data_IF_829829428784
#
_entry.id   IF_829829428784
#
_cell.length_a   1.000
_cell.length_b   1.000
_cell.length_c   1.000
_cell.angle_alpha   90.00
_cell.angle_beta   90.00
_cell.angle_gamma   90.00
#
_symmetry.space_group_name_H-M   'P 1'
#
loop_
_entity.id
_entity.type
_entity.pdbx_description
1 polymer ?
#
# COMPACT_ATOMS: atom_id res chain seq x y z
N UNK A 1 24.45 4.15 -0.12
CA UNK A 1 24.02 4.13 -1.19
C UNK A 1 22.91 3.26 -1.99
N UNK A 2 22.74 3.29 -3.02
CA UNK A 2 21.21 2.81 -3.61
C UNK A 2 21.28 1.25 -3.67
N UNK A 3 20.69 0.42 -3.24
CA UNK A 3 20.38 -0.88 -2.80
C UNK A 3 19.73 -1.61 -4.01
N UNK A 4 19.91 -2.05 -4.74
CA UNK A 4 19.45 -2.98 -5.92
C UNK A 4 18.46 -4.14 -5.53
N UNK A 5 17.13 -3.87 -5.80
CA UNK A 5 16.57 -4.98 -5.23
C UNK A 5 16.45 -5.75 -6.14
N UNK A 6 16.97 -7.62 -6.28
CA UNK A 6 16.53 -8.55 -7.36
C UNK A 6 15.96 -9.10 -6.80
N UNK A 7 15.21 -9.42 -8.34
CA UNK A 7 14.22 -10.88 -8.28
C UNK A 7 14.62 -12.27 -7.50
N UNK A 8 14.28 -12.58 -6.22
CA UNK A 8 14.44 -13.08 -5.50
C UNK A 8 14.30 -14.69 -6.35
N UNK A 9 15.34 -15.86 -5.69
CA UNK A 9 14.75 -16.96 -6.04
C UNK A 9 14.19 -18.11 -5.20
N UNK A 10 12.70 -18.21 -5.58
CA UNK A 10 11.98 -18.41 -4.92
C UNK A 10 12.01 -20.23 -4.69
N UNK A 11 12.20 -20.19 -5.94
CA UNK A 11 12.09 -21.91 -6.44
C UNK A 11 13.59 -22.86 -6.93
N UNK A 12 14.34 -23.48 -7.07
CA UNK A 12 15.61 -24.08 -7.38
C UNK A 12 15.42 -24.08 -8.69
N UNK A 13 14.73 -23.73 -9.44
CA UNK A 13 14.14 -24.39 -10.77
C UNK A 13 13.81 -23.08 -10.98
N UNK A 14 13.24 -22.21 -10.86
CA UNK A 14 13.05 -20.94 -11.14
C UNK A 14 13.88 -19.76 -12.10
N UNK A 15 14.35 -19.38 -13.61
CA UNK A 15 14.66 -18.69 -14.12
C UNK A 15 14.07 -17.21 -14.58
N UNK A 16 12.33 -17.32 -14.45
CA UNK A 16 12.09 -15.52 -14.15
C UNK A 16 11.01 -15.69 -13.42
N UNK A 17 10.30 -14.78 -13.21
CA UNK A 17 9.35 -14.22 -12.00
C UNK A 17 8.39 -12.93 -12.79
N UNK A 18 7.14 -12.55 -12.12
CA UNK A 18 6.18 -11.82 -12.88
C UNK A 18 6.26 -11.01 -11.21
N UNK A 19 6.00 -10.05 -11.43
CA UNK A 19 5.94 -8.46 -10.22
C UNK A 19 4.37 -8.49 -10.72
N UNK A 20 3.29 -9.55 -9.54
CA UNK A 20 1.46 -9.42 -9.95
C UNK A 20 1.02 -8.52 -9.62
N UNK A 21 2.30 -7.65 -8.39
CA UNK A 21 1.56 -6.35 -7.82
C UNK A 21 2.79 -5.94 -6.27
N UNK A 22 2.93 -4.51 -6.51
CA UNK A 22 3.51 -3.97 -5.68
C UNK A 22 2.91 -3.63 -4.22
N UNK A 23 2.97 -4.24 -3.43
CA UNK A 23 2.35 -3.72 -2.16
C UNK A 23 2.90 -2.11 -1.26
N UNK A 24 4.45 -1.99 -1.51
CA UNK A 24 5.05 -0.49 -1.42
C UNK A 24 5.39 0.30 -2.75
N UNK A 25 5.39 1.69 -2.57
CA UNK A 25 5.14 2.29 -3.62
C UNK A 25 6.59 3.51 -3.44
N UNK A 26 6.92 3.77 -4.94
CA UNK A 26 7.93 4.66 -5.05
C UNK A 26 7.64 6.34 -3.71
N UNK A 27 8.99 6.13 -2.81
CA UNK A 27 9.38 6.95 -1.75
C UNK A 27 8.86 6.29 -0.45
N UNK A 28 8.17 5.22 -0.58
CA UNK A 28 7.96 4.63 0.98
C UNK A 28 8.53 4.00 1.57
N UNK A 29 9.12 3.92 3.23
CA UNK A 29 10.31 2.74 3.54
C UNK A 29 9.68 1.73 3.64
N UNK A 30 10.86 1.17 3.55
CA UNK A 30 10.44 -0.79 3.33
C UNK A 30 11.63 -1.39 4.33
N UNK A 31 11.41 -2.00 5.21
CA UNK A 31 12.00 -2.78 6.48
C UNK A 31 12.25 -3.97 6.18
N UNK A 32 12.97 -4.94 6.79
CA UNK A 32 13.83 -6.03 6.40
C UNK A 32 12.46 -7.06 7.05
N UNK A 33 12.20 -8.19 6.19
CA UNK A 33 10.84 -9.37 6.24
C UNK A 33 9.56 -8.50 5.94
N UNK A 34 9.44 -6.92 5.78
CA UNK A 34 7.94 -6.13 5.12
C UNK A 34 8.27 -6.87 3.61
N UNK A 35 6.36 -6.68 3.18
CA UNK A 35 5.97 -8.03 2.42
C UNK A 35 5.73 -6.51 1.26
N UNK A 36 7.12 -6.43 -0.03
CA UNK A 36 6.75 -5.32 -0.40
C UNK A 36 6.18 -5.68 -2.16
N UNK A 37 6.54 -6.78 -2.82
CA UNK A 37 5.69 -7.19 -3.81
C UNK A 37 4.94 -8.91 -3.89
N UNK A 38 4.50 -8.75 -4.91
CA UNK A 38 3.30 -10.75 -4.95
C UNK A 38 4.09 -10.74 -6.20
N UNK A 39 5.39 -11.97 -6.04
CA UNK A 39 5.83 -12.63 -7.35
C UNK A 39 4.83 -13.79 -7.58
N UNK A 40 4.76 -13.95 -9.11
CA UNK A 40 3.81 -14.85 -10.10
C UNK A 40 5.14 -16.22 -10.25
N UNK A 41 5.43 -16.73 -10.55
CA UNK A 41 6.28 -18.08 -11.10
C UNK A 41 5.09 -19.41 -11.78
N UNK A 42 5.40 -19.92 -12.56
CA UNK A 42 4.48 -21.29 -13.00
C UNK A 42 4.31 -22.28 -12.16
N UNK A 43 4.71 -22.16 -10.91
CA UNK A 43 4.25 -23.13 -9.80
C UNK A 43 3.08 -22.35 -9.26
N UNK A 44 2.95 -21.22 -8.23
CA UNK A 44 2.66 -20.71 -7.35
C UNK A 44 2.76 -18.91 -7.75
N UNK A 45 2.32 -18.07 -6.81
CA UNK A 45 2.28 -16.56 -6.47
C UNK A 45 2.85 -16.43 -5.09
N UNK A 46 3.87 -15.86 -4.76
CA UNK A 46 4.41 -15.86 -3.41
C UNK A 46 4.86 -14.39 -2.94
N UNK A 47 5.08 -14.23 -1.77
CA UNK A 47 4.97 -12.37 -1.39
C UNK A 47 6.60 -12.80 -1.58
N UNK A 48 6.94 -11.51 -2.14
CA UNK A 48 8.40 -10.95 -1.46
C UNK A 48 8.28 -10.50 -0.71
N UNK A 49 9.22 -10.77 0.18
CA UNK A 49 10.40 -10.01 1.47
C UNK A 49 11.31 -8.90 1.21
N UNK A 50 11.05 -7.93 1.92
CA UNK A 50 12.25 -7.14 1.45
C UNK A 50 13.61 -7.92 2.03
N UNK A 51 14.81 -8.02 1.78
CA UNK A 51 16.17 -9.03 2.36
C UNK A 51 16.91 -7.25 2.86
N UNK A 52 17.08 -6.25 2.85
CA UNK A 52 17.11 -4.84 2.82
C UNK A 52 16.01 -3.81 3.01
N UNK A 53 16.76 -3.30 4.14
CA UNK A 53 16.17 -1.70 4.60
C UNK A 53 16.18 -0.66 3.67
N UNK A 54 15.35 0.27 3.71
CA UNK A 54 15.37 1.57 3.06
C UNK A 54 14.08 2.65 2.16
N UNK A 55 14.69 3.35 1.82
CA UNK A 55 12.97 3.82 1.18
C UNK A 55 13.22 3.75 -0.59
N UNK A 56 11.97 3.00 -1.07
CA UNK A 56 11.97 2.32 -1.81
C UNK A 56 12.03 3.63 -3.08
N UNK A 57 13.19 4.17 -3.76
CA UNK A 57 13.25 5.19 -4.56
C UNK A 57 12.60 4.99 -6.45
N UNK A 58 12.96 3.79 -6.82
CA UNK A 58 12.31 3.81 -8.31
C UNK A 58 11.89 2.02 -8.66
N UNK A 59 10.75 2.09 -9.32
CA UNK A 59 10.39 0.50 -9.78
C UNK A 59 10.89 1.12 -11.10
N UNK A 60 11.89 0.01 -11.55
CA UNK A 60 12.51 -0.81 -13.24
C UNK A 60 11.19 -1.43 -13.75
N UNK A 61 10.75 -2.03 -12.65
CA UNK A 61 9.80 -3.05 -13.46
C UNK A 61 8.34 -3.49 -13.11
N UNK A 62 7.41 -2.42 -13.37
CA UNK A 62 5.60 -2.50 -13.17
C UNK A 62 5.08 -3.75 -13.18
N UNK A 63 4.36 -3.75 -12.38
CA UNK A 63 3.11 -4.61 -12.19
C UNK A 63 2.63 -5.03 -13.48
N UNK A 64 2.60 -6.43 -13.40
CA UNK A 64 2.67 -7.87 -14.21
C UNK A 64 3.89 -7.77 -15.45
N UNK A 65 4.85 -7.03 -15.17
CA UNK A 65 6.49 -7.26 -15.55
C UNK A 65 7.17 -8.37 -15.32
N UNK A 66 7.87 -8.93 -16.25
CA UNK A 66 8.48 -9.82 -15.84
C UNK A 66 10.00 -10.24 -16.14
N UNK A 67 10.74 -10.42 -14.86
CA UNK A 67 12.29 -10.09 -14.68
C UNK A 67 12.95 -11.79 -14.69
N UNK A 68 14.04 -11.82 -14.65
CA UNK A 68 14.70 -12.72 -14.54
C UNK A 68 15.22 -12.75 -13.16
N UNK A 69 15.22 -14.33 -12.54
CA UNK A 69 16.09 -14.38 -11.30
C UNK A 69 16.97 -13.60 -11.36
N UNK A 70 17.52 -12.90 -10.07
CA UNK A 70 18.88 -11.82 -9.97
C UNK A 70 19.18 -10.29 -10.95
N UNK A 71 17.92 -10.75 -11.80
CA UNK A 71 17.84 -8.96 -12.44
C UNK A 71 17.63 -8.24 -11.21
N UNK A 72 17.66 -6.59 -11.37
CA UNK A 72 17.13 -5.60 -10.65
C UNK A 72 16.17 -5.17 -11.18
N UNK A 73 14.99 -5.20 -10.11
CA UNK A 73 13.56 -4.44 -10.57
C UNK A 73 13.31 -3.62 -9.56
N UNK A 74 13.86 -3.42 -8.59
CA UNK A 74 13.82 -2.03 -8.07
C UNK A 74 15.35 -1.17 -7.67
N UNK A 75 15.27 -0.13 -6.89
CA UNK A 75 15.96 0.55 -6.19
C UNK A 75 15.37 1.35 -4.83
N UNK A 76 16.64 0.58 -3.74
CA UNK A 76 16.21 1.06 -2.34
C UNK A 76 17.64 2.57 -2.29
N UNK A 77 17.03 3.22 -1.40
CA UNK A 77 18.28 4.54 -0.79
C UNK A 77 18.29 4.10 0.80
N UNK A 78 19.29 3.77 1.19
CA UNK A 78 19.49 3.67 2.43
C UNK A 78 19.05 5.11 3.59
N UNK A 79 18.55 4.88 4.93
CA UNK A 79 18.29 5.85 5.32
C UNK A 79 19.48 6.92 5.64
N UNK A 80 19.00 8.46 5.41
CA UNK A 80 20.10 9.62 5.06
C UNK A 80 20.13 10.42 3.88
N UNK A 81 19.49 9.63 3.03
CA UNK A 81 19.43 9.99 1.77
C UNK A 81 18.03 9.93 1.17
N UNK A 82 16.94 9.82 1.92
CA UNK A 82 15.52 10.09 2.10
C UNK A 82 15.68 11.78 2.26
N UNK A 83 15.02 11.96 0.61
CA UNK A 83 14.64 13.89 0.64
C UNK A 83 13.22 13.70 1.39
N UNK A 84 13.48 14.28 2.81
CA UNK A 84 12.55 14.36 3.63
C UNK A 84 10.91 14.23 3.29
N UNK A 85 10.83 12.69 3.56
CA UNK A 85 9.17 12.16 3.55
C UNK A 85 8.57 13.42 4.15
N UNK A 86 7.07 14.02 3.28
CA UNK A 86 6.43 14.58 3.80
C UNK A 86 6.24 14.44 5.24
N UNK A 87 6.60 14.39 6.30
CA UNK A 87 6.06 14.38 7.54
C UNK A 87 4.15 14.47 7.88
N UNK A 88 2.95 13.20 7.61
CA UNK A 88 1.98 13.87 7.90
C UNK A 88 1.88 14.47 8.59
N UNK A 89 2.35 15.68 9.29
CA UNK A 89 1.82 16.78 9.96
C UNK A 89 0.32 17.16 9.33
N UNK A 90 -0.21 16.43 9.87
CA UNK A 90 -1.85 16.56 9.79
C UNK A 90 -2.68 16.08 11.42
N UNK A 91 -1.57 17.40 12.01
CA UNK A 91 -2.89 18.16 13.35
C UNK A 91 -4.02 18.08 12.57
N UNK A 92 -4.83 17.69 13.06
CA UNK A 92 -6.61 18.10 13.12
C UNK A 92 -7.30 17.04 13.66
N UNK A 93 -7.07 17.60 14.90
CA UNK A 93 -8.31 17.04 15.73
C UNK A 93 -8.97 18.21 16.04
N UNK A 94 -9.01 19.68 15.91
CA UNK A 94 -10.18 20.12 16.17
C UNK A 94 -11.78 19.86 15.98
N UNK A 95 -11.99 18.70 17.01
CA UNK A 95 -13.71 18.49 17.06
C UNK A 95 -14.03 19.94 17.32
N UNK A 96 -14.72 20.64 16.65
CA UNK A 96 -15.50 21.63 16.64
C UNK A 96 -16.57 21.45 16.07
N UNK A 97 -17.78 20.84 16.85
CA UNK A 97 -18.79 21.72 17.26
C UNK A 97 -19.84 22.68 16.23
N UNK A 98 -20.77 21.99 15.58
CA UNK A 98 -22.02 22.21 15.96
C UNK A 98 -23.70 21.52 15.83
N UNK A 99 -23.64 21.65 17.31
CA UNK A 99 -25.54 22.16 17.49
C UNK A 99 -26.58 21.54 17.41
N UNK A 100 -26.97 20.91 17.88
CA UNK A 100 -28.49 20.81 17.52
C UNK A 100 -29.04 20.93 19.09
N UNK A 101 -29.59 21.76 19.31
CA UNK A 101 -31.14 22.04 20.66
C UNK A 101 -31.97 21.73 19.95
N UNK A 102 -33.25 21.65 20.55
CA UNK A 102 -34.33 20.99 20.55
C UNK A 102 -35.52 21.33 20.40
N UNK A 103 -37.22 20.55 20.10
CA UNK A 103 -37.87 20.96 20.10
C UNK A 103 -38.87 19.64 20.42
N UNK A 104 -38.58 18.92 21.20
CA UNK A 104 -40.35 18.58 21.34
C UNK A 104 -41.81 19.50 21.14
N UNK A 105 -42.84 18.61 20.92
CA UNK A 105 -44.42 18.68 21.14
C UNK A 105 -45.19 19.09 20.44
N UNK A 106 -45.96 18.22 20.12
CA UNK A 106 -47.60 18.22 20.59
C UNK A 106 -48.01 17.92 18.70
N UNK A 107 -48.79 17.09 18.71
CA UNK A 107 -49.77 16.15 18.68
C UNK A 107 -51.02 17.18 17.76
N UNK A 108 -51.84 16.13 17.30
CA UNK A 108 -53.32 16.14 16.92
C UNK A 108 -53.32 15.30 15.57
N UNK A 109 -54.01 13.92 15.90
CA UNK A 109 -55.67 13.72 16.37
C UNK A 109 -56.06 13.72 14.89
N UNK A 110 -56.60 12.88 14.58
CA UNK A 110 -57.99 12.39 13.26
C UNK A 110 -58.03 12.90 12.04
N UNK A 111 -58.40 11.83 11.27
CA UNK A 111 -59.09 11.75 10.28
C UNK A 111 -58.92 10.41 9.52
N UNK A 112 -59.52 9.36 9.89
CA UNK A 112 -60.59 8.37 9.21
C UNK A 112 -60.57 8.42 7.44
N UNK A 113 -60.82 6.80 7.50
CA UNK A 113 -61.74 6.33 6.45
C UNK A 113 -61.35 6.50 4.85
N UNK A 114 -61.36 4.80 4.48
CA UNK A 114 -61.90 4.35 3.50
C UNK A 114 -61.00 5.10 2.47
N UNK A 115 -60.82 3.78 1.28
CA UNK A 115 -61.62 2.40 0.80
C UNK A 115 -60.80 1.90 -0.56
N UNK A 116 -60.48 0.58 -0.50
CA UNK A 116 -61.12 0.02 -1.55
C UNK A 116 -61.24 0.40 -2.67
#
# INVERSE_FOLDING_TARGET
MPINIEMPKLSDTMTEGTVVRWLKKEGEEVEIGDIIAEIETDKATMEMEAFDEGILSKISIPEGGKAPVGSAIAILLEDGEAEDPPTPSAESAPAASVNTPPAAAQALESAAAAGK
#
